data_IF_622867920018
#
_entry.id   IF_622867920018
#
_cell.length_a   1.000
_cell.length_b   1.000
_cell.length_c   1.000
_cell.angle_alpha   90.00
_cell.angle_beta   90.00
_cell.angle_gamma   90.00
#
_symmetry.space_group_name_H-M   'P 1'
#
loop_
_entity.id
_entity.type
_entity.pdbx_description
1 polymer ?
#
# COMPACT_ATOMS: atom_id res chain seq x y z
N UNK A 1 -35.19 -3.12 -18.92
CA UNK A 1 -33.82 -1.94 -19.05
C UNK A 1 -34.05 -1.25 -18.62
N UNK A 2 -33.72 -0.74 -17.58
CA UNK A 2 -33.57 1.11 -17.11
C UNK A 2 -32.59 1.08 -17.64
N UNK A 3 -32.69 2.70 -18.27
CA UNK A 3 -31.54 3.48 -18.97
C UNK A 3 -31.79 4.55 -17.69
N UNK A 4 -30.61 4.39 -16.88
CA UNK A 4 -30.70 5.35 -16.26
C UNK A 4 -29.23 6.00 -16.48
N UNK A 5 -29.30 7.38 -17.78
CA UNK A 5 -28.28 7.89 -17.77
C UNK A 5 -29.34 8.90 -17.99
N UNK A 6 -29.08 10.02 -17.18
CA UNK A 6 -29.99 11.41 -17.19
C UNK A 6 -29.21 12.61 -17.48
N UNK A 7 -29.30 13.09 -18.67
CA UNK A 7 -28.69 13.83 -19.69
C UNK A 7 -28.37 14.90 -18.61
N UNK A 8 -27.46 15.47 -19.15
CA UNK A 8 -26.72 16.86 -18.30
C UNK A 8 -28.14 18.12 -18.15
N UNK A 9 -28.89 18.12 -19.14
CA UNK A 9 -30.23 19.17 -18.35
C UNK A 9 -31.17 18.49 -17.75
N UNK A 10 -31.41 17.12 -17.39
CA UNK A 10 -32.07 16.43 -16.53
C UNK A 10 -31.30 16.77 -15.06
N UNK A 11 -30.24 17.07 -14.97
CA UNK A 11 -30.11 17.25 -13.33
C UNK A 11 -29.76 18.77 -12.58
N UNK A 12 -30.63 19.77 -14.05
CA UNK A 12 -30.37 21.35 -13.41
C UNK A 12 -31.51 21.55 -12.34
N UNK A 13 -32.49 20.64 -12.19
CA UNK A 13 -33.77 21.07 -10.91
C UNK A 13 -33.42 20.30 -10.13
N UNK A 14 -32.74 19.21 -9.99
CA UNK A 14 -31.85 18.03 -9.00
C UNK A 14 -31.56 19.06 -7.51
N UNK A 15 -32.56 19.42 -6.48
CA UNK A 15 -32.14 20.27 -5.61
C UNK A 15 -31.59 18.75 -4.41
N UNK A 16 -30.46 18.94 -4.73
CA UNK A 16 -29.48 17.76 -3.76
C UNK A 16 -29.69 18.10 -2.79
N UNK A 17 -29.68 17.26 -1.73
CA UNK A 17 -29.66 17.49 0.04
C UNK A 17 -28.85 16.79 0.24
N UNK A 18 -28.07 17.12 1.70
CA UNK A 18 -27.09 16.72 2.45
C UNK A 18 -27.78 15.31 3.09
N UNK A 19 -27.23 14.22 2.96
CA UNK A 19 -27.58 13.60 4.06
C UNK A 19 -26.58 12.81 5.23
N UNK A 20 -26.80 12.50 6.32
CA UNK A 20 -25.75 11.66 7.18
C UNK A 20 -26.13 10.08 7.48
N UNK A 21 -24.96 9.43 7.23
CA UNK A 21 -25.08 8.10 7.05
C UNK A 21 -24.62 7.58 8.69
N UNK A 22 -25.58 6.84 8.95
CA UNK A 22 -25.14 6.22 10.84
C UNK A 22 -23.99 5.52 10.76
N UNK A 23 -22.82 5.80 11.20
CA UNK A 23 -21.79 5.12 11.13
C UNK A 23 -21.11 4.74 12.52
N UNK A 24 -20.29 3.84 13.23
CA UNK A 24 -19.44 3.45 14.46
C UNK A 24 -18.74 5.26 14.55
N UNK A 25 -18.58 5.33 15.70
CA UNK A 25 -17.79 6.64 15.88
C UNK A 25 -16.25 6.23 16.76
N UNK A 26 -15.32 7.15 15.54
CA UNK A 26 -13.91 6.79 16.29
C UNK A 26 -13.79 6.87 17.64
N UNK A 27 -12.97 6.37 18.54
CA UNK A 27 -12.64 6.30 20.04
C UNK A 27 -11.48 6.68 20.62
N UNK A 28 -11.01 7.39 18.97
CA UNK A 28 -9.06 7.92 19.02
C UNK A 28 -8.42 9.38 18.64
N UNK A 29 -7.39 9.46 18.32
CA UNK A 29 -6.91 10.48 17.56
C UNK A 29 -7.14 9.90 16.43
N UNK A 30 -6.55 8.61 15.72
CA UNK A 30 -5.98 8.56 14.55
C UNK A 30 -6.23 7.57 14.00
N UNK A 31 -7.31 6.82 14.07
CA UNK A 31 -7.98 5.88 13.47
C UNK A 31 -9.08 5.96 12.04
N UNK A 32 -9.25 7.73 12.14
CA UNK A 32 -9.95 8.28 11.21
C UNK A 32 -9.88 7.71 9.63
N UNK A 33 -8.88 7.49 9.35
CA UNK A 33 -8.46 6.91 8.00
C UNK A 33 -9.14 5.79 7.41
N UNK A 34 -8.69 4.78 8.53
CA UNK A 34 -9.23 3.08 8.84
C UNK A 34 -11.04 3.46 8.67
N UNK A 35 -11.73 4.06 9.24
CA UNK A 35 -12.58 3.83 9.30
C UNK A 35 -13.45 4.62 8.22
N UNK A 36 -12.82 5.44 7.40
CA UNK A 36 -13.21 6.10 6.60
C UNK A 36 -13.05 4.97 4.89
N UNK A 37 -11.71 4.25 4.94
CA UNK A 37 -12.13 3.40 4.30
C UNK A 37 -12.77 2.16 4.62
N UNK A 38 -13.29 1.67 5.77
CA UNK A 38 -14.20 0.70 6.28
C UNK A 38 -15.39 1.41 5.72
N UNK A 39 -15.51 2.73 5.72
CA UNK A 39 -17.21 3.47 5.44
C UNK A 39 -17.32 3.18 3.75
N UNK A 40 -16.62 3.80 3.06
CA UNK A 40 -15.81 3.35 1.21
C UNK A 40 -16.71 2.10 1.47
N UNK A 41 -15.50 1.27 1.55
CA UNK A 41 -15.81 -0.29 1.44
C UNK A 41 -17.47 -0.86 1.58
N UNK A 42 -17.98 -0.40 2.67
CA UNK A 42 -19.53 -0.98 2.96
C UNK A 42 -20.03 -0.20 2.11
N UNK A 43 -20.37 0.86 1.81
CA UNK A 43 -20.73 2.11 0.42
C UNK A 43 -20.90 1.49 -0.86
N UNK A 44 -19.62 1.07 -1.08
CA UNK A 44 -19.40 0.59 -2.78
C UNK A 44 -19.88 -1.20 -2.57
N UNK A 45 -20.15 -1.52 -1.52
CA UNK A 45 -20.55 -3.01 -1.63
C UNK A 45 -22.63 -2.71 -1.56
N UNK A 46 -22.93 -2.09 -1.30
CA UNK A 46 -24.05 -1.95 -0.89
C UNK A 46 -24.49 -1.36 -1.77
N UNK A 47 -24.23 -0.41 -3.14
CA UNK A 47 -24.34 0.42 -4.17
C UNK A 47 -25.34 -0.23 -5.28
N UNK A 48 -26.61 0.17 -5.71
CA UNK A 48 -27.30 1.38 -4.94
C UNK A 48 -27.67 1.80 -3.88
N UNK A 49 -27.96 0.92 -3.04
CA UNK A 49 -28.33 1.11 -1.80
C UNK A 49 -28.04 2.36 -0.67
N UNK A 50 -28.38 2.32 0.22
CA UNK A 50 -27.84 2.55 1.56
C UNK A 50 -27.06 1.95 2.35
N UNK A 51 -25.83 1.58 2.66
CA UNK A 51 -25.57 0.31 3.59
C UNK A 51 -25.81 0.90 4.90
N UNK A 52 -25.94 -0.12 5.46
CA UNK A 52 -25.81 -0.45 7.42
C UNK A 52 -24.75 -0.64 7.80
N UNK A 53 -23.89 0.49 8.19
CA UNK A 53 -22.51 0.10 8.35
C UNK A 53 -22.20 -0.17 9.81
N UNK A 54 -21.72 -0.99 10.13
CA UNK A 54 -21.14 -1.91 11.20
C UNK A 54 -19.65 -2.56 11.85
N UNK A 55 -18.92 -1.77 12.13
CA UNK A 55 -17.74 -2.24 12.73
C UNK A 55 -17.27 -1.91 14.13
N UNK A 56 -16.74 -2.61 14.90
CA UNK A 56 -15.90 -2.02 15.79
C UNK A 56 -15.00 -0.82 15.59
N UNK A 57 -14.59 -0.03 16.81
CA UNK A 57 -13.86 0.64 17.19
C UNK A 57 -12.83 0.73 17.95
N UNK A 58 -12.70 -0.27 18.57
CA UNK A 58 -11.62 -0.29 20.06
C UNK A 58 -10.25 -0.25 19.43
N UNK A 59 -9.41 0.14 20.03
CA UNK A 59 -8.01 0.33 19.90
C UNK A 59 -6.81 -1.07 18.83
N UNK A 60 -7.86 -1.61 19.74
CA UNK A 60 -7.70 -3.53 19.60
C UNK A 60 -8.12 -3.67 17.46
N UNK A 61 -9.42 -3.39 17.42
CA UNK A 61 -10.07 -3.48 16.14
C UNK A 61 -9.45 -2.58 15.48
N UNK A 62 -8.73 -1.90 15.32
CA UNK A 62 -8.34 -0.53 14.38
C UNK A 62 -6.81 -0.90 14.10
N UNK A 63 -6.25 -1.29 15.33
CA UNK A 63 -5.03 -2.57 15.10
C UNK A 63 -4.99 -3.05 13.76
N UNK A 64 -6.21 -4.22 13.77
CA UNK A 64 -6.17 -5.26 13.76
C UNK A 64 -6.61 -4.89 11.84
N UNK A 65 -7.54 -3.97 11.69
CA UNK A 65 -7.93 -3.73 10.27
C UNK A 65 -6.72 -2.68 9.59
N UNK A 66 -6.38 -2.03 10.42
CA UNK A 66 -4.57 -1.33 9.96
C UNK A 66 -3.48 -2.35 9.48
N UNK A 67 -3.56 -3.22 10.59
CA UNK A 67 -2.71 -4.62 10.23
C UNK A 67 -3.33 -5.19 8.22
N UNK A 68 -4.56 -5.98 8.80
CA UNK A 68 -5.03 -6.11 7.53
C UNK A 68 -5.18 -5.49 6.03
N UNK A 69 -5.05 -4.03 6.02
CA UNK A 69 -5.15 -2.55 5.17
C UNK A 69 -3.71 -2.96 4.65
N UNK A 70 -3.01 -2.95 5.76
CA UNK A 70 -1.22 -3.11 4.88
C UNK A 70 -0.60 -4.29 4.26
N UNK A 71 -1.67 -5.73 4.98
CA UNK A 71 -0.88 -6.70 3.89
C UNK A 71 -2.09 -6.83 2.70
N UNK A 72 -3.50 -6.24 2.75
CA UNK A 72 -4.45 -6.49 1.69
C UNK A 72 -3.36 -5.91 0.21
N UNK A 73 -2.61 -4.44 0.81
CA UNK A 73 -1.97 -3.58 -0.68
C UNK A 73 -0.63 -4.12 -0.69
N UNK A 74 0.05 -4.84 0.53
CA UNK A 74 1.50 -5.88 0.15
C UNK A 74 0.75 -6.89 -0.91
N UNK A 75 0.00 -7.39 -0.96
CA UNK A 75 -0.45 -8.84 -1.60
C UNK A 75 -0.50 -8.22 -2.97
N UNK A 76 -1.05 -7.13 -2.54
CA UNK A 76 -1.91 -6.15 -4.20
C UNK A 76 -0.72 -5.79 -5.09
N UNK A 77 0.34 -5.14 -4.17
CA UNK A 77 1.36 -4.42 -4.44
C UNK A 77 2.51 -5.72 -5.76
N UNK A 78 2.39 -5.15 -7.33
CA UNK A 78 3.53 -5.60 -7.97
C UNK A 78 4.87 -5.17 -7.82
N UNK A 79 5.72 -5.87 -7.23
CA UNK A 79 7.00 -5.13 -6.97
C UNK A 79 7.79 -6.39 -7.65
N UNK A 80 8.66 -5.50 -8.75
CA UNK A 80 9.70 -6.13 -9.69
C UNK A 80 10.84 -6.46 -9.04
N UNK A 81 10.98 -7.83 -8.48
CA UNK A 81 12.33 -8.19 -7.62
C UNK A 81 13.35 -8.49 -8.74
N UNK A 82 13.61 -8.12 -9.73
CA UNK A 82 13.80 -8.44 -10.66
C UNK A 82 14.91 -6.81 -11.20
N UNK A 83 14.46 -5.87 -11.19
CA UNK A 83 15.08 -4.44 -11.62
C UNK A 83 15.18 -2.93 -10.23
N UNK A 84 14.57 -3.51 -9.26
CA UNK A 84 13.96 -2.81 -7.71
C UNK A 84 15.25 -3.18 -6.70
N UNK A 85 15.90 -2.46 -6.34
CA UNK A 85 16.27 -2.69 -4.95
C UNK A 85 15.00 -3.29 -3.89
N UNK A 86 15.04 -4.06 -3.33
CA UNK A 86 14.08 -4.17 -2.39
C UNK A 86 14.21 -3.27 -0.88
N UNK A 87 15.00 -2.73 -0.95
CA UNK A 87 15.30 -1.44 0.42
C UNK A 87 14.41 0.08 0.19
N UNK A 88 14.61 0.32 -0.93
CA UNK A 88 14.38 1.72 -1.58
C UNK A 88 13.93 1.97 -2.32
N UNK A 89 13.40 0.75 -3.16
CA UNK A 89 12.34 0.89 -4.63
C UNK A 89 13.11 1.31 -5.45
N UNK A 90 14.27 2.01 -6.05
CA UNK A 90 14.78 2.21 -6.94
C UNK A 90 15.41 1.22 -7.64
N UNK A 91 15.05 1.60 -9.21
CA UNK A 91 16.33 0.16 -10.03
C UNK A 91 17.34 1.27 -10.73
N UNK A 92 18.20 0.52 -11.59
CA UNK A 92 19.61 0.46 -11.86
C UNK A 92 19.13 2.31 -12.42
N UNK A 93 19.36 3.33 -12.15
CA UNK A 93 19.59 4.80 -12.77
C UNK A 93 19.76 4.35 -14.19
N UNK A 94 18.99 4.96 -15.45
CA UNK A 94 18.95 4.65 -16.36
C UNK A 94 20.15 5.54 -17.32
N UNK A 95 20.36 5.51 -18.87
CA UNK A 95 21.56 5.22 -19.15
C UNK A 95 21.73 7.16 -19.28
N UNK A 96 20.68 8.41 -18.51
CA UNK A 96 21.19 9.16 -18.23
C UNK A 96 20.82 10.18 -16.66
N UNK A 97 22.71 10.80 -16.57
CA UNK A 97 22.34 11.71 -15.49
C UNK A 97 22.16 11.59 -14.26
N UNK A 98 23.25 10.26 -13.65
CA UNK A 98 23.77 10.14 -12.34
C UNK A 98 24.94 9.97 -12.09
N UNK A 99 25.59 9.86 -10.76
CA UNK A 99 26.65 8.91 -10.14
C UNK A 99 26.56 7.33 -11.12
N UNK A 100 27.56 7.29 -11.70
CA UNK A 100 27.63 5.46 -12.04
C UNK A 100 27.85 5.15 -10.50
N UNK A 101 27.69 3.93 -10.71
CA UNK A 101 27.85 3.04 -9.52
C UNK A 101 26.71 2.72 -8.46
N UNK A 102 25.45 1.80 -8.69
CA UNK A 102 25.15 1.34 -7.86
C UNK A 102 25.56 -0.35 -7.28
N UNK A 103 26.79 -0.86 -7.34
CA UNK A 103 26.79 -1.96 -6.98
C UNK A 103 25.52 -2.53 -6.48
N UNK A 104 25.32 -3.58 -7.24
CA UNK A 104 24.07 -4.52 -6.90
C UNK A 104 24.96 -6.48 -5.80
N UNK A 105 23.57 -6.31 -5.24
CA UNK A 105 24.41 -7.67 -4.58
C UNK A 105 22.58 -8.42 -4.33
N UNK A 106 22.47 -9.50 -4.89
CA UNK A 106 21.41 -10.37 -4.39
C UNK A 106 21.49 -11.33 -3.70
N UNK A 107 20.75 -11.78 -2.74
CA UNK A 107 19.82 -12.53 -1.71
C UNK A 107 19.93 -13.93 -2.29
N UNK A 108 20.99 -15.09 -1.61
CA UNK A 108 20.80 -16.20 -1.96
C UNK A 108 19.76 -16.77 -1.55
N UNK A 109 18.86 -16.75 -0.64
CA UNK A 109 17.41 -17.56 -0.17
C UNK A 109 16.60 -16.61 -0.87
N UNK A 110 15.97 -15.32 -0.67
CA UNK A 110 14.93 -14.47 -1.31
C UNK A 110 14.99 -14.21 -2.77
N UNK A 111 16.09 -14.50 -3.69
CA UNK A 111 16.59 -13.97 -4.69
C UNK A 111 16.22 -12.38 -5.26
N UNK A 112 16.30 -11.46 -4.28
CA UNK A 112 16.06 -9.94 -3.71
C UNK A 112 16.99 -9.41 -4.07
N UNK A 113 17.28 -8.24 -5.06
CA UNK A 113 17.87 -7.44 -5.06
C UNK A 113 18.18 -6.15 -4.34
N UNK A 114 19.56 -5.85 -3.71
CA UNK A 114 19.94 -4.38 -3.19
C UNK A 114 20.76 -3.67 -3.72
N UNK A 115 20.55 -2.72 -3.48
CA UNK A 115 21.72 -1.52 -3.78
C UNK A 115 22.77 -1.75 -2.93
N UNK A 116 24.44 -2.18 -2.46
CA UNK A 116 25.13 -2.11 -1.64
C UNK A 116 25.12 -0.84 -0.53
N UNK A 117 24.55 0.17 -1.63
CA UNK A 117 24.64 1.73 -0.12
C UNK A 117 23.39 1.45 0.87
N UNK A 118 22.10 0.48 -0.15
CA UNK A 118 20.82 0.40 0.84
C UNK A 118 21.63 -0.37 2.09
N UNK A 119 22.36 -1.15 2.30
CA UNK A 119 22.79 -2.20 3.16
C UNK A 119 23.50 -1.31 4.69
N UNK A 120 24.02 -0.69 4.17
CA UNK A 120 24.91 0.16 4.79
C UNK A 120 25.78 -0.46 5.67
N UNK A 121 26.28 -2.07 4.73
CA UNK A 121 27.63 -2.76 5.24
C UNK A 121 28.96 -2.15 4.62
N UNK A 122 30.38 -2.33 5.74
CA UNK A 122 31.27 -2.01 5.27
C UNK A 122 31.67 -2.50 3.95
N UNK A 123 33.10 -2.07 3.13
CA UNK A 123 33.61 -2.89 2.42
C UNK A 123 34.01 -4.32 2.34
N UNK A 124 33.95 -4.53 3.68
CA UNK A 124 34.95 -5.80 4.20
C UNK A 124 33.79 -7.27 3.92
N UNK A 125 32.68 -6.11 4.46
CA UNK A 125 31.55 -6.64 5.15
C UNK A 125 30.72 -7.50 3.62
N UNK A 126 30.27 -6.17 2.82
CA UNK A 126 30.96 -6.64 0.86
C UNK A 126 31.15 -7.51 0.08
N UNK A 127 32.94 -7.48 0.67
CA UNK A 127 33.44 -8.44 -0.22
C UNK A 127 33.56 -10.13 0.25
N UNK A 128 33.11 -9.85 1.63
CA UNK A 128 32.29 -11.63 2.25
C UNK A 128 31.47 -11.84 1.98
N UNK A 129 30.48 -11.07 1.61
CA UNK A 129 28.93 -11.33 1.32
C UNK A 129 28.86 -11.66 -0.55
N UNK A 130 29.75 -10.82 -1.32
CA UNK A 130 30.75 -11.20 -2.76
C UNK A 130 30.96 -12.89 -3.09
N UNK A 131 32.04 -13.37 -2.20
CA UNK A 131 32.59 -14.19 -2.06
C UNK A 131 31.98 -15.68 -2.05
N UNK A 132 30.91 -15.73 -0.70
CA UNK A 132 30.45 -16.45 0.01
C UNK A 132 29.00 -16.21 -0.16
N UNK A 133 28.05 -17.47 0.06
CA UNK A 133 26.80 -16.96 0.04
C UNK A 133 26.16 -15.79 1.29
N UNK A 134 25.13 -15.12 0.80
CA UNK A 134 24.89 -13.96 1.39
C UNK A 134 23.29 -13.97 1.72
N UNK A 135 22.68 -13.68 2.86
CA UNK A 135 21.36 -13.87 2.87
C UNK A 135 20.93 -12.10 3.55
N UNK A 136 20.06 -11.93 3.03
CA UNK A 136 19.68 -9.87 3.03
C UNK A 136 19.01 -9.55 4.79
N UNK A 137 18.75 -8.90 5.10
CA UNK A 137 17.96 -8.31 6.60
C UNK A 137 16.57 -8.92 5.86
N UNK A 138 16.01 -9.57 5.30
CA UNK A 138 14.72 -9.77 5.14
C UNK A 138 14.32 -11.21 5.46
N UNK A 139 15.85 -12.39 5.19
CA UNK A 139 15.25 -13.31 4.92
C UNK A 139 15.49 -13.95 6.66
N UNK A 140 15.76 -13.21 7.54
CA UNK A 140 15.59 -13.82 9.05
C UNK A 140 14.41 -14.40 9.69
#
# INVERSE_FOLDING_TARGET
MRRTCHGKTEWVDIKWKGGVLAHPVQQDGSSCGIIVIMMARAVMKALPAAPVIRFGTSKKEMTNERKTLALQILKASVFDLASKCAMCSMGKPGSGSGPPMTDWIQCDTCQRWFHEQCLGMDTADLEQAREHSWNCCLCT
#
